data_IF_744828721837
#
_entry.id   IF_744828721837
#
_cell.length_a   1.000
_cell.length_b   1.000
_cell.length_c   1.000
_cell.angle_alpha   90.00
_cell.angle_beta   90.00
_cell.angle_gamma   90.00
#
_symmetry.space_group_name_H-M   'P 1'
#
loop_
_entity.id
_entity.type
_entity.pdbx_description
1 polymer ?
#
# COMPACT_ATOMS: atom_id res chain seq x y z
N UNK A 1 6.17 7.04 57.79
CA UNK A 1 4.99 7.82 56.86
C UNK A 1 5.43 7.19 55.52
N UNK A 2 3.20 7.07 55.37
CA UNK A 2 3.40 5.92 54.30
C UNK A 2 3.82 6.31 52.47
N UNK A 3 4.16 5.13 52.45
CA UNK A 3 4.47 5.29 50.37
C UNK A 3 3.22 5.22 50.13
N UNK A 4 2.79 6.68 49.59
CA UNK A 4 1.75 6.56 48.65
C UNK A 4 1.58 7.43 47.50
N UNK A 5 2.48 8.08 47.17
CA UNK A 5 2.72 9.03 45.80
C UNK A 5 2.86 8.76 44.75
N UNK A 6 3.58 7.17 44.51
CA UNK A 6 4.19 6.29 43.59
C UNK A 6 2.97 5.93 42.57
N UNK A 7 1.96 5.53 43.22
CA UNK A 7 0.94 4.82 42.01
C UNK A 7 0.12 5.66 41.05
N UNK A 8 0.19 6.92 41.53
CA UNK A 8 -0.82 7.79 40.66
C UNK A 8 -0.14 8.30 38.95
N UNK A 9 1.25 8.38 39.50
CA UNK A 9 1.61 8.46 37.94
C UNK A 9 1.78 7.08 37.19
N UNK A 10 2.24 5.92 37.58
CA UNK A 10 2.14 4.96 36.30
C UNK A 10 0.67 4.61 35.61
N UNK A 11 -0.22 5.37 36.44
CA UNK A 11 -1.61 4.88 36.14
C UNK A 11 -2.04 6.20 34.80
N UNK A 12 -1.13 6.99 34.84
CA UNK A 12 -1.23 8.07 33.85
C UNK A 12 -0.53 7.12 32.87
N UNK A 13 0.64 7.18 32.76
CA UNK A 13 1.34 6.92 31.29
C UNK A 13 0.79 5.29 31.28
N UNK A 14 -0.27 4.82 31.48
CA UNK A 14 -0.69 3.39 30.63
C UNK A 14 -2.22 4.29 30.14
N UNK A 15 -2.82 5.02 30.18
CA UNK A 15 -3.72 6.11 29.35
C UNK A 15 -3.50 6.65 28.14
N UNK A 16 -2.24 6.90 28.20
CA UNK A 16 -1.46 8.26 27.23
C UNK A 16 -1.58 7.16 26.25
N UNK A 17 -1.32 5.65 26.14
CA UNK A 17 -1.18 4.58 25.25
C UNK A 17 -2.21 4.01 25.02
N UNK A 18 -3.11 4.43 25.68
CA UNK A 18 -4.25 3.86 24.67
C UNK A 18 -5.03 4.36 23.59
N UNK A 19 -4.62 5.59 23.50
CA UNK A 19 -4.63 6.42 22.03
C UNK A 19 -3.72 5.40 21.34
N UNK A 20 -3.97 4.11 21.12
CA UNK A 20 -3.58 2.90 19.69
C UNK A 20 -4.05 4.08 18.22
N UNK A 21 -3.38 4.71 17.97
CA UNK A 21 -3.99 4.78 16.52
C UNK A 21 -4.55 3.99 15.50
N UNK A 22 -5.53 3.83 15.54
CA UNK A 22 -6.56 2.36 14.79
C UNK A 22 -5.31 1.69 14.00
N UNK A 23 -4.23 0.63 14.60
CA UNK A 23 -3.86 -0.56 13.71
C UNK A 23 -5.00 -0.84 13.51
N UNK A 24 -5.40 -0.48 12.14
CA UNK A 24 -6.24 -1.02 11.21
C UNK A 24 -5.80 -2.61 10.93
N UNK A 25 -6.59 -3.50 11.20
CA UNK A 25 -6.03 -4.67 10.96
C UNK A 25 -6.69 -5.19 9.54
N UNK A 26 -5.74 -4.93 8.72
CA UNK A 26 -6.11 -5.18 6.89
C UNK A 26 -7.40 -4.90 6.59
N UNK A 27 -7.37 -3.60 5.98
CA UNK A 27 -8.76 -3.47 5.19
C UNK A 27 -9.23 -4.00 4.21
N UNK A 28 -10.63 -4.93 4.12
CA UNK A 28 -10.37 -5.38 2.51
C UNK A 28 -10.32 -5.45 1.34
N UNK A 29 -10.03 -3.53 1.24
CA UNK A 29 -9.73 -3.35 0.07
C UNK A 29 -7.76 -3.20 -0.09
N UNK A 30 -6.91 -3.48 1.08
CA UNK A 30 -5.44 -3.67 0.69
C UNK A 30 -4.75 -4.17 -0.51
N UNK A 31 -5.38 -5.43 -0.78
CA UNK A 31 -5.03 -6.04 -2.26
C UNK A 31 -5.28 -5.10 -3.22
N UNK A 32 -6.56 -4.77 -3.36
CA UNK A 32 -7.12 -4.09 -4.97
C UNK A 32 -6.22 -3.02 -4.83
N UNK A 33 -5.83 -2.12 -3.55
CA UNK A 33 -5.25 -0.91 -3.63
C UNK A 33 -3.75 -1.16 -3.63
N UNK A 34 -3.26 -1.97 -3.43
CA UNK A 34 -1.85 -3.15 -3.42
C UNK A 34 -1.63 -2.78 -5.14
N UNK A 35 -2.60 -3.68 -5.73
CA UNK A 35 -2.48 -3.79 -7.46
C UNK A 35 -2.04 -2.44 -8.46
N UNK A 36 -3.18 -1.33 -7.53
CA UNK A 36 -2.77 -0.02 -8.13
C UNK A 36 -1.38 0.60 -7.89
N UNK A 37 -0.72 0.51 -7.12
CA UNK A 37 0.16 1.06 -6.43
C UNK A 37 1.22 0.11 -6.99
N UNK A 38 0.98 -0.99 -7.13
CA UNK A 38 2.38 -1.52 -7.93
C UNK A 38 2.64 -1.37 -9.60
N UNK A 39 1.10 -1.19 -10.49
CA UNK A 39 1.38 -0.32 -11.54
C UNK A 39 1.66 0.82 -11.64
N UNK A 40 1.30 1.60 -11.02
CA UNK A 40 1.95 3.32 -10.25
C UNK A 40 3.34 3.20 -10.28
N UNK A 41 3.76 2.36 -9.66
CA UNK A 41 5.22 2.18 -9.44
C UNK A 41 6.01 1.79 -10.37
N UNK A 42 5.64 0.64 -10.98
CA UNK A 42 6.19 -0.08 -12.35
C UNK A 42 6.03 1.12 -13.68
N UNK A 43 5.08 1.90 -14.03
CA UNK A 43 4.99 3.26 -14.99
C UNK A 43 5.77 4.10 -14.65
N UNK A 44 6.87 4.13 -13.40
CA UNK A 44 7.85 5.29 -13.10
C UNK A 44 9.03 4.12 -13.02
N UNK A 45 9.52 3.33 -12.74
CA UNK A 45 10.75 2.60 -12.69
C UNK A 45 10.85 1.42 -13.72
N UNK A 46 10.11 1.03 -14.60
CA UNK A 46 10.04 0.48 -15.29
C UNK A 46 10.01 1.08 -17.18
N UNK A 47 11.61 0.63 -17.68
CA UNK A 47 11.10 1.32 -18.96
C UNK A 47 10.53 0.77 -20.07
N UNK A 48 9.58 1.67 -20.55
CA UNK A 48 8.89 1.92 -21.82
C UNK A 48 7.26 1.16 -21.30
N UNK A 49 7.40 1.00 -19.40
CA UNK A 49 5.92 0.96 -18.89
C UNK A 49 5.23 1.78 -18.89
N UNK A 50 3.98 2.40 -19.02
CA UNK A 50 2.84 3.05 -18.88
C UNK A 50 1.85 3.03 -18.04
N UNK A 51 0.96 3.55 -17.29
CA UNK A 51 -0.73 3.29 -17.14
C UNK A 51 -1.02 3.47 -18.16
N UNK A 52 -2.03 2.74 -18.36
CA UNK A 52 -3.36 2.60 -19.01
C UNK A 52 -4.26 3.51 -18.19
N UNK A 53 -4.51 4.80 -18.47
CA UNK A 53 -5.40 5.76 -17.69
C UNK A 53 -7.00 5.17 -18.11
N UNK A 54 -7.32 4.87 -18.96
CA UNK A 54 -8.73 4.17 -19.20
C UNK A 54 -9.24 3.04 -18.01
N UNK A 55 -8.20 1.66 -18.07
CA UNK A 55 -8.11 0.68 -17.25
C UNK A 55 -8.28 0.86 -16.06
N UNK A 56 -6.92 1.56 -15.48
CA UNK A 56 -6.82 2.56 -14.46
C UNK A 56 -8.13 3.16 -13.94
N UNK A 57 -8.75 4.29 -14.41
CA UNK A 57 -10.14 4.86 -14.12
C UNK A 57 -11.09 3.96 -14.13
N UNK A 58 -11.18 2.99 -14.81
CA UNK A 58 -12.65 1.77 -14.91
C UNK A 58 -12.21 0.90 -13.77
N UNK A 59 -10.37 0.63 -13.62
CA UNK A 59 -10.62 -0.37 -12.41
C UNK A 59 -10.78 0.21 -10.20
N UNK A 60 -10.48 1.47 -10.52
CA UNK A 60 -10.65 2.78 -9.16
C UNK A 60 -11.97 2.85 -9.26
N UNK A 61 -12.94 3.10 -10.76
CA UNK A 61 -14.10 3.18 -10.41
C UNK A 61 -15.00 2.06 -9.71
N UNK A 62 -14.40 0.73 -10.39
CA UNK A 62 -15.85 -0.81 -9.70
C UNK A 62 -14.60 -1.10 -8.04
N UNK A 63 -13.56 -0.23 -8.20
CA UNK A 63 -12.79 -0.82 -6.64
C UNK A 63 -13.56 0.43 -5.51
N UNK A 64 -14.28 1.25 -5.90
CA UNK A 64 -14.56 2.69 -5.30
C UNK A 64 -13.16 3.36 -4.51
N UNK A 65 -12.04 3.17 -5.32
CA UNK A 65 -11.05 3.70 -4.79
C UNK A 65 -10.74 5.00 -5.67
N UNK A 66 -10.35 6.07 -4.60
CA UNK A 66 -10.38 7.51 -5.38
C UNK A 66 -8.73 8.10 -4.79
N UNK A 67 -8.32 8.76 -5.22
CA UNK A 67 -6.94 9.51 -5.04
C UNK A 67 -6.40 9.61 -3.72
N UNK A 68 -7.24 10.32 -3.11
CA UNK A 68 -7.32 9.77 -1.61
C UNK A 68 -6.83 8.69 -1.07
N UNK A 69 -7.28 7.31 -1.27
CA UNK A 69 -6.94 6.27 -1.02
C UNK A 69 -5.63 5.54 -1.61
N UNK A 70 -4.96 5.95 -2.73
CA UNK A 70 -4.01 6.15 -3.73
C UNK A 70 -2.89 6.58 -2.63
N UNK A 71 -2.87 7.75 -2.35
CA UNK A 71 -2.01 8.75 -1.80
C UNK A 71 -1.78 9.49 -0.90
N UNK A 72 -3.48 9.61 0.17
CA UNK A 72 -3.40 10.43 1.12
C UNK A 72 -3.22 9.73 2.16
N UNK A 73 -4.61 8.73 2.49
CA UNK A 73 -4.68 7.85 3.47
C UNK A 73 -3.46 6.81 4.15
N UNK A 74 -3.51 6.86 5.31
CA UNK A 74 -2.16 5.81 5.79
C UNK A 74 -2.54 4.68 5.76
N UNK A 75 -1.59 3.84 5.09
CA UNK A 75 -1.56 2.91 5.01
C UNK A 75 -1.76 1.47 6.28
N UNK A 76 -2.53 0.88 6.02
CA UNK A 76 -2.12 -0.71 6.87
C UNK A 76 -1.21 -1.36 6.90
N UNK A 77 -0.64 -1.73 8.12
CA UNK A 77 0.87 -2.09 8.76
C UNK A 77 0.96 -3.46 7.05
N UNK A 78 -0.31 -4.25 7.02
CA UNK A 78 -0.36 -5.50 5.80
C UNK A 78 0.43 -4.50 4.74
N UNK A 79 -0.27 -3.48 4.39
CA UNK A 79 -0.49 -2.83 3.03
C UNK A 79 1.25 -2.23 3.04
N UNK A 80 1.68 -2.02 3.81
CA UNK A 80 2.93 -1.55 3.87
C UNK A 80 3.87 -2.14 3.93
N UNK A 81 3.70 -3.51 4.54
CA UNK A 81 4.57 -4.93 4.79
C UNK A 81 4.68 -5.44 2.90
N UNK A 82 3.57 -5.34 2.90
CA UNK A 82 3.69 -5.85 1.26
C UNK A 82 4.57 -4.91 0.14
N UNK A 83 4.00 -3.68 0.41
CA UNK A 83 5.21 -2.36 -0.35
C UNK A 83 6.59 -2.22 0.03
N UNK A 84 7.22 -2.69 0.94
CA UNK A 84 8.40 -2.92 1.86
C UNK A 84 8.82 -4.33 1.44
N UNK A 85 8.58 -4.89 0.95
CA UNK A 85 8.77 -6.55 -0.17
C UNK A 85 8.85 -6.09 -1.43
N UNK A 86 7.89 -5.16 -2.01
CA UNK A 86 7.76 -4.67 -3.25
C UNK A 86 9.46 -4.41 -3.40
N UNK A 87 9.27 -3.12 -2.54
CA UNK A 87 10.06 -2.08 -2.68
C UNK A 87 12.22 -2.93 -2.40
N UNK A 88 11.92 -4.07 -2.05
CA UNK A 88 13.11 -5.24 -1.82
C UNK A 88 13.30 -5.78 -2.99
N UNK A 89 12.30 -6.14 -3.73
CA UNK A 89 12.34 -7.05 -4.97
C UNK A 89 13.14 -6.08 -6.04
N UNK A 90 12.71 -4.85 -6.14
CA UNK A 90 12.92 -3.79 -7.01
C UNK A 90 14.58 -3.44 -6.84
N UNK A 91 14.82 -3.73 -5.63
CA UNK A 91 16.41 -3.48 -5.37
C UNK A 91 17.49 -4.34 -5.27
N UNK A 92 16.65 -5.58 -5.36
CA UNK A 92 17.34 -7.12 -5.54
C UNK A 92 17.52 -7.39 -7.49
N UNK A 93 16.54 -7.32 -7.90
CA UNK A 93 16.22 -8.05 -9.22
C UNK A 93 15.20 -6.96 -10.22
N UNK A 94 15.48 -5.75 -10.15
CA UNK A 94 14.37 -4.70 -10.96
C UNK A 94 13.87 -5.50 -12.65
N UNK A 95 14.84 -5.83 -13.13
CA UNK A 95 14.49 -6.03 -14.66
C UNK A 95 13.20 -7.66 -13.94
N UNK A 96 13.69 -8.49 -13.34
CA UNK A 96 12.84 -9.56 -12.89
C UNK A 96 11.36 -8.98 -12.05
N UNK A 97 11.40 -7.63 -11.23
CA UNK A 97 10.31 -7.00 -10.86
C UNK A 97 9.20 -6.82 -11.86
N UNK A 98 9.80 -6.20 -13.00
CA UNK A 98 9.22 -5.36 -14.04
C UNK A 98 8.38 -6.19 -14.69
N UNK A 99 9.51 -7.58 -15.36
CA UNK A 99 8.78 -8.56 -16.01
C UNK A 99 7.51 -8.81 -14.99
N UNK A 100 7.56 -9.46 -14.03
CA UNK A 100 6.45 -10.24 -13.10
C UNK A 100 5.06 -9.06 -13.03
N UNK A 101 5.33 -7.59 -13.01
CA UNK A 101 4.40 -6.86 -12.79
C UNK A 101 3.87 -6.51 -14.34
N UNK A 102 4.80 -6.43 -15.26
CA UNK A 102 3.90 -6.77 -16.83
C UNK A 102 3.33 -7.79 -16.93
N UNK A 103 3.31 -8.94 -16.68
CA UNK A 103 2.45 -10.38 -17.13
C UNK A 103 1.42 -9.66 -15.49
N UNK A 104 1.97 -9.13 -14.37
CA UNK A 104 -0.04 -8.91 -13.64
C UNK A 104 -0.69 -8.03 -14.12
N UNK A 105 -0.03 -7.09 -15.03
CA UNK A 105 -0.87 -6.20 -15.03
C UNK A 105 -1.17 -5.19 -16.58
N UNK A 106 0.12 -5.92 -17.27
CA UNK A 106 0.31 -5.75 -18.74
C UNK A 106 -0.92 -6.30 -19.57
N UNK A 107 -1.32 -6.04 -20.80
CA UNK A 107 -2.09 -6.39 -21.79
C UNK A 107 -2.77 -8.15 -21.94
N UNK A 108 -4.12 -8.17 -21.93
CA UNK A 108 -4.58 -9.49 -21.36
C UNK A 108 -4.14 -10.34 -20.07
N UNK A 109 -3.56 -9.43 -19.10
CA UNK A 109 -3.91 -9.53 -17.83
C UNK A 109 -5.61 -9.14 -16.99
N UNK A 110 -6.53 -9.83 -16.14
CA UNK A 110 -7.45 -9.49 -15.70
C UNK A 110 -7.64 -8.11 -15.22
N UNK A 111 -6.82 -7.43 -14.88
CA UNK A 111 -6.70 -5.76 -14.58
C UNK A 111 -6.32 -4.94 -15.69
N UNK A 112 -5.73 -5.04 -16.51
CA UNK A 112 -4.75 -4.53 -17.87
C UNK A 112 -4.36 -3.37 -17.32
N UNK A 113 -3.72 -2.65 -16.14
CA UNK A 113 -3.56 -1.56 -15.70
C UNK A 113 -2.12 -0.66 -16.42
N UNK A 114 -1.44 -1.72 -17.47
CA UNK A 114 -0.33 -1.16 -17.99
C UNK A 114 -0.74 -1.06 -19.35
N UNK A 115 0.37 -0.27 -20.14
CA UNK A 115 0.28 -0.32 -21.76
C UNK A 115 2.11 0.27 -21.80
N UNK A 116 2.46 -0.66 -23.09
CA UNK A 116 3.66 -0.52 -23.88
C UNK A 116 3.82 1.19 -24.66
N UNK A 117 4.56 1.45 -24.35
CA UNK A 117 4.96 2.98 -25.18
C UNK A 117 5.40 2.81 -26.31
#
# INVERSE_FOLDING_TARGET
MIVRSSLAVIAWTAFCFAAQPHREQATPQDPVLLSGIEADLASRTCDGVRIDAEHFRAFSSRAQLNHADFFQKPRSVRLQAALDDLDARFKRDRPGACAAIWVAYGPGSALQLLRRA
#
